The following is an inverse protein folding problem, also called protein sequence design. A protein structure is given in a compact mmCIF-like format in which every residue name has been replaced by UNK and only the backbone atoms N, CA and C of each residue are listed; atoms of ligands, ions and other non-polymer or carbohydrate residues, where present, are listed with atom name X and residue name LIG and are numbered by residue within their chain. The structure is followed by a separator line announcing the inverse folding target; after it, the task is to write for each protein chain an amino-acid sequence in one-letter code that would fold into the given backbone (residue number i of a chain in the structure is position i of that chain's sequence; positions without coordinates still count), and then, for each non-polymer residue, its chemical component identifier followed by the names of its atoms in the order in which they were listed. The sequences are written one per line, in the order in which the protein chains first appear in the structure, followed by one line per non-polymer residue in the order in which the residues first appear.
data_IF_035300814021
#
_entry.id   IF_035300814021
#
_cell.length_a   1.000
_cell.length_b   1.000
_cell.length_c   1.000
_cell.angle_alpha   90.00
_cell.angle_beta   90.00
_cell.angle_gamma   90.00
#
_symmetry.space_group_name_H-M   'P 1'
#
loop_
_entity.id
_entity.type
_entity.pdbx_description
1 polymer ?
#
# COMPACT_ATOMS: atom_id res chain seq x y z
N UNK A 1 -0.20 65.82 35.98
CA UNK A 1 0.71 64.25 36.13
C UNK A 1 0.15 63.41 35.54
N UNK A 2 -0.32 63.21 34.51
CA UNK A 2 -1.54 62.33 33.98
C UNK A 2 -1.13 62.03 32.71
N UNK A 3 -0.22 61.17 31.94
CA UNK A 3 0.16 60.99 30.53
C UNK A 3 1.16 60.40 30.72
N UNK A 4 1.45 59.38 31.18
CA UNK A 4 2.46 58.22 31.34
C UNK A 4 1.74 56.90 31.62
N UNK A 5 0.25 56.63 31.63
CA UNK A 5 -0.06 55.39 32.06
C UNK A 5 -0.87 55.16 30.98
N UNK A 6 -1.41 56.24 30.27
CA UNK A 6 -1.83 56.08 29.33
C UNK A 6 -0.96 55.36 27.92
N UNK A 7 0.44 55.48 27.40
CA UNK A 7 1.42 54.70 27.11
C UNK A 7 1.72 53.61 27.42
N UNK A 8 1.69 52.81 28.03
CA UNK A 8 1.84 51.64 28.71
C UNK A 8 0.99 49.97 28.77
N UNK A 9 -0.55 50.90 28.03
CA UNK A 9 -1.30 49.87 27.67
C UNK A 9 -1.49 49.19 25.90
N UNK A 10 -0.73 49.90 25.17
CA UNK A 10 -0.98 49.39 23.70
C UNK A 10 -0.12 48.59 23.40
N UNK A 11 -0.82 46.82 23.47
CA UNK A 11 0.27 46.21 23.01
C UNK A 11 -0.27 46.26 21.32
N UNK A 12 1.23 46.71 20.67
CA UNK A 12 0.96 47.02 18.94
C UNK A 12 0.50 45.49 18.21
N UNK A 13 -0.26 44.86 19.05
CA UNK A 13 -0.32 42.96 18.19
C UNK A 13 -1.87 43.65 17.57
N UNK A 14 -2.20 43.36 16.33
CA UNK A 14 -2.97 43.83 15.66
C UNK A 14 -4.00 42.65 15.85
N UNK A 15 -6.01 43.26 16.76
CA UNK A 15 -6.78 42.97 16.80
C UNK A 15 -6.79 41.80 16.22
N UNK A 16 -6.79 40.83 16.68
CA UNK A 16 -6.97 39.24 15.63
C UNK A 16 -8.80 38.92 15.56
N UNK A 17 -9.92 39.30 14.25
CA UNK A 17 -10.75 39.19 14.50
C UNK A 17 -10.85 37.29 14.43
N UNK A 18 -11.92 37.15 15.18
CA UNK A 18 -12.24 35.53 15.65
C UNK A 18 -12.44 34.61 13.93
N UNK A 19 -11.64 34.07 14.02
CA UNK A 19 -11.60 33.12 13.08
C UNK A 19 -10.31 33.25 12.20
N UNK A 20 -9.60 33.95 12.29
CA UNK A 20 -8.08 34.69 11.86
C UNK A 20 -7.28 33.34 12.22
N UNK A 21 -6.99 32.42 11.48
CA UNK A 21 -5.82 31.29 11.55
C UNK A 21 -4.74 31.96 10.69
N UNK A 22 -3.97 32.79 11.65
CA UNK A 22 -2.52 32.70 11.17
C UNK A 22 -1.47 31.18 10.48
N UNK A 23 -1.19 31.51 9.60
CA UNK A 23 -0.72 30.46 8.88
C UNK A 23 0.01 29.41 9.94
N UNK A 24 0.45 29.50 10.75
CA UNK A 24 0.93 28.41 11.70
C UNK A 24 -0.06 27.85 12.08
N UNK A 25 -1.86 28.35 12.53
CA UNK A 25 -2.20 27.84 13.17
C UNK A 25 -3.57 27.32 11.99
N UNK A 26 -3.20 27.74 11.22
CA UNK A 26 -3.96 27.00 10.05
C UNK A 26 -3.39 25.62 9.83
N UNK A 27 -2.06 25.56 9.19
CA UNK A 27 -0.87 24.41 9.12
C UNK A 27 -1.28 23.09 10.42
N UNK A 28 -1.29 23.85 11.77
CA UNK A 28 -1.69 22.96 12.79
C UNK A 28 -2.93 22.34 12.87
N UNK A 29 -4.29 23.06 12.50
CA UNK A 29 -5.26 22.78 12.47
C UNK A 29 -5.75 21.91 10.97
N UNK A 30 -4.92 22.31 9.61
CA UNK A 30 -4.78 21.01 9.13
C UNK A 30 -4.22 19.63 9.58
N UNK A 31 -3.08 19.63 9.74
CA UNK A 31 -2.22 18.73 10.02
C UNK A 31 -3.11 17.68 10.80
N UNK A 32 -3.63 18.60 12.28
CA UNK A 32 -4.79 17.87 13.24
C UNK A 32 -6.56 17.22 12.44
N UNK A 33 -6.44 17.47 11.25
CA UNK A 33 -8.00 17.11 10.52
C UNK A 33 -7.35 16.13 10.21
N UNK A 34 -6.12 16.08 9.05
CA UNK A 34 -5.76 15.44 8.35
C UNK A 34 -5.20 14.14 9.27
N UNK A 35 -4.91 14.11 10.65
CA UNK A 35 -4.25 13.08 11.69
C UNK A 35 -5.47 12.29 12.18
N UNK A 36 -6.98 12.92 12.07
CA UNK A 36 -8.11 12.18 12.53
C UNK A 36 -8.64 10.81 12.07
N UNK A 37 -8.56 9.80 12.39
CA UNK A 37 -9.34 8.89 12.10
C UNK A 37 -10.90 8.92 11.32
N UNK A 38 -11.57 9.54 11.52
CA UNK A 38 -12.77 10.30 10.93
C UNK A 38 -12.18 10.72 9.37
N UNK A 39 -11.15 11.29 9.31
CA UNK A 39 -10.35 11.97 7.93
C UNK A 39 -10.22 10.57 7.34
N UNK A 40 -9.13 9.73 7.82
CA UNK A 40 -8.49 8.38 7.38
C UNK A 40 -9.74 7.60 6.74
N UNK A 41 -11.05 7.64 7.40
CA UNK A 41 -12.14 6.31 7.16
C UNK A 41 -13.07 7.53 6.03
N UNK A 42 -12.81 8.42 5.82
CA UNK A 42 -13.68 9.41 4.37
C UNK A 42 -12.75 9.17 3.47
N UNK A 43 -11.23 9.42 3.49
CA UNK A 43 -10.34 9.00 2.77
C UNK A 43 -10.45 7.61 2.16
N UNK A 44 -10.19 6.67 2.82
CA UNK A 44 -10.87 4.95 2.65
C UNK A 44 -11.53 5.19 1.10
N UNK A 45 -13.11 5.60 2.05
CA UNK A 45 -14.50 5.33 1.22
C UNK A 45 -14.29 6.37 -0.19
N UNK A 46 -13.77 7.80 -0.36
CA UNK A 46 -13.05 8.28 -1.37
C UNK A 46 -12.36 7.28 -2.50
N UNK A 47 -11.93 6.49 -1.96
CA UNK A 47 -10.53 5.57 -2.38
C UNK A 47 -10.93 4.44 -2.95
N UNK A 48 -11.66 4.03 -2.40
CA UNK A 48 -12.78 3.41 -2.68
C UNK A 48 -14.03 3.41 -3.97
N UNK A 49 -14.03 4.54 -3.97
CA UNK A 49 -14.90 5.47 -5.12
C UNK A 49 -14.84 5.36 -6.31
N UNK A 50 -13.61 5.91 -5.94
CA UNK A 50 -12.22 6.55 -7.06
C UNK A 50 -11.77 4.99 -7.97
N UNK A 51 -11.47 3.69 -6.96
CA UNK A 51 -11.52 2.68 -7.83
C UNK A 51 -12.41 2.21 -9.05
N UNK A 52 -13.86 2.32 -8.78
CA UNK A 52 -14.44 1.86 -9.33
C UNK A 52 -14.49 2.44 -11.03
N UNK A 53 -14.09 3.37 -11.49
CA UNK A 53 -13.76 3.42 -12.72
C UNK A 53 -12.93 2.66 -13.67
N UNK A 54 -11.67 2.91 -12.61
CA UNK A 54 -10.37 1.83 -12.88
C UNK A 54 -10.57 0.60 -13.39
N UNK A 55 -11.41 0.34 -12.40
CA UNK A 55 -12.49 -1.31 -12.74
C UNK A 55 -13.12 -1.88 -13.94
N UNK A 56 -13.58 -0.75 -14.43
CA UNK A 56 -14.70 -0.86 -15.42
C UNK A 56 -14.29 -0.13 -17.08
N UNK A 57 -13.21 0.91 -16.44
CA UNK A 57 -13.12 1.16 -18.31
C UNK A 57 -11.72 0.83 -18.26
N UNK A 58 -11.12 0.36 -20.01
CA UNK A 58 -10.14 -0.39 -19.85
C UNK A 58 -8.97 0.60 -19.82
N UNK A 59 -7.48 0.04 -18.88
CA UNK A 59 -6.22 0.81 -18.33
C UNK A 59 -5.28 1.08 -19.68
N UNK A 60 -4.57 1.81 -19.57
CA UNK A 60 -3.58 1.70 -20.75
C UNK A 60 -2.21 0.63 -20.52
N UNK A 61 -2.15 0.65 -19.29
CA UNK A 61 -1.11 -0.19 -18.76
C UNK A 61 -1.49 -1.30 -18.30
N UNK A 62 -2.62 -2.21 -18.69
CA UNK A 62 -2.83 -3.41 -19.13
C UNK A 62 -3.16 -3.71 -20.04
N UNK A 63 -3.62 -2.64 -20.94
CA UNK A 63 -3.82 -3.47 -22.42
C UNK A 63 -4.45 -2.03 -23.24
N UNK A 64 -3.05 -1.67 -23.52
CA UNK A 64 -3.28 -0.75 -24.64
C UNK A 64 -3.84 -0.49 -26.04
N UNK A 65 -4.12 -1.91 -26.35
CA UNK A 65 -4.74 -1.90 -27.77
C UNK A 65 -6.48 -2.73 -26.95
N UNK A 66 -6.56 -2.79 -26.11
CA UNK A 66 -8.25 -2.55 -25.23
C UNK A 66 -8.23 -1.00 -25.41
N UNK A 67 -8.07 -0.19 -24.71
CA UNK A 67 -7.90 0.98 -24.66
C UNK A 67 -7.92 2.15 -26.51
N UNK A 68 -7.19 1.47 -27.19
CA UNK A 68 -6.90 2.07 -28.72
C UNK A 68 -8.61 1.62 -29.09
N UNK A 69 -8.85 0.28 -29.27
CA UNK A 69 -10.16 -0.21 -29.89
C UNK A 69 -11.60 0.77 -29.28
N UNK A 70 -11.54 0.94 -27.76
CA UNK A 70 -12.57 1.52 -26.89
C UNK A 70 -12.46 3.30 -27.63
N UNK A 71 -11.32 3.84 -27.64
CA UNK A 71 -11.22 5.17 -28.05
C UNK A 71 -11.95 5.09 -29.40
N UNK A 72 -11.40 4.46 -30.32
CA UNK A 72 -12.22 3.92 -31.65
C UNK A 72 -13.88 4.15 -32.06
N UNK A 73 -14.31 3.40 -31.19
CA UNK A 73 -15.48 3.37 -31.06
C UNK A 73 -16.69 4.27 -30.12
N UNK A 74 -15.91 4.79 -29.36
CA UNK A 74 -16.60 5.62 -28.28
C UNK A 74 -15.98 7.11 -28.85
N UNK A 75 -16.17 7.76 -29.89
CA UNK A 75 -14.87 9.08 -30.41
C UNK A 75 -15.59 10.66 -29.92
N UNK A 76 -16.89 10.38 -29.28
CA UNK A 76 -17.68 11.54 -28.61
C UNK A 76 -17.33 11.63 -27.06
N UNK A 77 -16.93 10.27 -26.53
CA UNK A 77 -16.10 10.40 -24.93
C UNK A 77 -15.13 9.96 -24.62
N UNK A 78 -14.22 9.75 -25.78
CA UNK A 78 -13.26 9.88 -25.47
C UNK A 78 -12.09 11.29 -24.90
N UNK A 79 -12.56 12.68 -25.07
CA UNK A 79 -11.89 13.25 -25.17
C UNK A 79 -12.26 14.28 -23.67
N UNK A 80 -13.41 13.65 -23.35
CA UNK A 80 -13.63 13.35 -22.04
C UNK A 80 -13.26 12.68 -20.36
N UNK A 81 -13.03 11.29 -21.07
CA UNK A 81 -12.27 10.37 -20.71
C UNK A 81 -11.03 10.53 -20.55
N UNK A 82 -10.41 10.99 -21.34
CA UNK A 82 -8.70 11.64 -21.58
C UNK A 82 -8.36 12.97 -20.49
N UNK A 83 -9.34 13.92 -20.53
CA UNK A 83 -9.52 14.91 -19.63
C UNK A 83 -9.15 14.53 -18.32
N UNK A 84 -10.32 13.46 -17.75
CA UNK A 84 -10.17 13.03 -16.75
C UNK A 84 -9.26 11.88 -16.31
N UNK A 85 -8.34 11.53 -16.46
CA UNK A 85 -7.35 10.12 -16.92
C UNK A 85 -8.08 9.32 -16.23
N UNK A 86 -9.08 8.71 -17.38
CA UNK A 86 -10.23 7.12 -17.04
C UNK A 86 -9.21 6.36 -17.37
N UNK A 87 -8.53 5.93 -18.31
CA UNK A 87 -7.76 5.52 -19.35
C UNK A 87 -6.40 4.71 -18.46
N UNK A 88 -6.27 5.62 -17.29
CA UNK A 88 -4.55 5.95 -16.61
C UNK A 88 -5.27 6.31 -15.23
N UNK A 89 -6.14 5.74 -14.69
CA UNK A 89 -6.97 6.50 -13.13
C UNK A 89 -5.73 5.87 -12.20
N UNK A 90 -4.91 4.90 -11.75
CA UNK A 90 -4.22 4.30 -10.71
C UNK A 90 -2.94 5.76 -11.11
N UNK A 91 -2.19 6.33 -12.00
CA UNK A 91 -1.63 6.95 -12.54
C UNK A 91 -2.00 8.30 -12.67
N UNK A 92 -3.37 8.92 -12.21
CA UNK A 92 -3.50 10.15 -12.40
C UNK A 92 -3.45 10.81 -11.31
N UNK A 93 -3.05 12.12 -11.23
CA UNK A 93 -2.74 13.38 -10.07
C UNK A 93 -4.01 13.02 -9.20
N UNK A 94 -5.21 12.96 -9.83
CA UNK A 94 -6.38 13.34 -8.92
C UNK A 94 -6.17 11.94 -7.58
N UNK A 95 -5.94 10.99 -8.30
CA UNK A 95 -6.07 9.70 -7.83
C UNK A 95 -5.18 9.36 -6.51
N UNK A 96 -3.73 9.89 -7.32
CA UNK A 96 -2.38 9.89 -6.47
C UNK A 96 -2.53 10.99 -5.75
N UNK A 97 -3.17 12.07 -5.03
CA UNK A 97 -3.29 13.16 -4.25
C UNK A 97 -4.79 12.06 -3.14
N UNK A 98 -5.46 11.15 -3.21
CA UNK A 98 -6.47 10.51 -2.61
C UNK A 98 -5.20 9.43 -1.87
N UNK A 99 -4.89 8.74 -2.21
CA UNK A 99 -3.69 7.61 -1.82
C UNK A 99 -2.41 8.52 -1.07
N UNK A 100 -2.08 9.94 -1.40
CA UNK A 100 -1.08 10.54 -0.68
C UNK A 100 -1.49 10.70 0.92
N UNK A 101 -2.73 11.67 0.79
CA UNK A 101 -3.50 11.90 1.84
C UNK A 101 -3.83 10.98 2.67
N UNK A 102 -4.07 9.35 2.00
CA UNK A 102 -4.74 8.54 2.89
C UNK A 102 -3.44 8.61 3.75
N UNK A 103 -2.39 7.98 2.96
CA UNK A 103 -0.93 7.90 3.48
C UNK A 103 -0.25 8.80 4.74
N UNK A 104 -0.57 10.15 4.30
CA UNK A 104 0.08 10.59 5.44
C UNK A 104 -1.35 10.67 6.94
N UNK A 105 -2.33 10.74 6.61
CA UNK A 105 -3.17 10.34 7.65
C UNK A 105 -3.28 8.97 8.48
N UNK A 106 -2.42 7.90 7.68
CA UNK A 106 -2.43 6.56 8.63
C UNK A 106 -1.12 6.84 8.99
N UNK A 107 -0.12 7.49 8.63
CA UNK A 107 0.83 7.71 9.19
C UNK A 107 1.03 8.67 10.63
N UNK A 108 0.17 10.00 10.46
CA UNK A 108 -0.41 10.66 11.25
C UNK A 108 -0.75 10.04 12.60
N UNK A 109 -1.62 9.14 12.12
CA UNK A 109 -2.38 8.18 13.11
C UNK A 109 -1.40 7.49 14.09
N UNK A 110 -0.93 6.76 13.47
CA UNK A 110 -0.28 5.47 13.78
C UNK A 110 1.01 6.13 14.57
N UNK A 111 1.86 7.44 14.33
CA UNK A 111 3.02 7.60 14.99
C UNK A 111 2.65 7.76 16.61
N UNK A 112 1.53 9.11 16.71
CA UNK A 112 1.62 9.58 18.18
C UNK A 112 1.01 8.41 18.71
N UNK A 113 0.15 7.44 18.32
CA UNK A 113 -0.45 5.78 19.04
C UNK A 113 0.29 4.93 19.37
N UNK A 114 1.20 4.98 18.40
CA UNK A 114 2.75 4.39 19.01
C UNK A 114 3.49 4.61 19.95
N UNK A 115 3.69 5.79 20.30
CA UNK A 115 4.51 6.42 21.63
C UNK A 115 3.70 6.75 22.66
N UNK A 116 2.45 6.69 22.88
CA UNK A 116 1.88 6.86 23.93
C UNK A 116 1.49 5.37 24.25
N UNK A 117 1.26 4.40 23.34
CA UNK A 117 1.12 2.69 23.98
C UNK A 117 2.68 2.54 24.02
N UNK A 118 3.32 2.49 23.52
CA UNK A 118 4.82 2.24 24.30
C UNK A 118 5.27 3.19 25.53
N UNK A 119 4.74 4.51 26.02
CA UNK A 119 4.49 5.26 27.21
C UNK A 119 3.57 4.41 28.19
N UNK A 120 2.69 3.54 27.91
CA UNK A 120 1.72 2.98 28.65
C UNK A 120 2.09 1.71 29.19
N UNK A 121 2.38 0.85 27.97
CA UNK A 121 3.20 -0.57 28.25
C UNK A 121 4.67 -0.26 29.23
N UNK A 122 5.33 0.73 29.51
CA UNK A 122 6.53 1.44 30.32
C UNK A 122 5.79 1.74 31.90
N UNK A 123 4.06 2.41 31.67
CA UNK A 123 3.86 3.26 32.64
C UNK A 123 3.36 1.49 34.02
N UNK A 124 3.56 2.03 35.22
CA UNK A 124 3.10 1.10 36.45
C UNK A 124 1.37 1.46 36.04
N UNK A 125 1.11 0.11 36.44
CA UNK A 125 -0.68 -0.32 36.69
C UNK A 125 -1.38 0.50 37.73
N UNK A 126 -2.28 1.27 37.13
CA UNK A 126 -2.94 2.71 38.39
C UNK A 126 -2.99 2.33 39.22
N UNK A 127 -3.13 3.36 40.75
CA UNK A 127 -3.12 3.16 41.57
C UNK A 127 -4.63 2.38 42.05
N UNK A 128 -5.39 1.94 42.82
CA UNK A 128 -6.27 1.16 43.13
C UNK A 128 -7.51 2.30 44.12
N UNK A 129 -8.51 2.28 42.92
CA UNK A 129 -9.44 3.59 43.34
C UNK A 129 -9.57 3.42 45.41
N UNK A 130 -9.72 4.40 45.97
CA UNK A 130 -10.85 4.72 46.89
C UNK A 130 -11.71 3.37 47.63
N UNK A 131 -12.70 3.68 46.88
CA UNK A 131 -13.86 2.83 46.87
C UNK A 131 -14.12 1.65 45.66
N UNK A 132 -13.59 0.85 45.95
CA UNK A 132 -13.53 -0.31 45.43
C UNK A 132 -14.88 -0.78 44.88
N UNK A 133 -16.06 -0.66 45.86
CA UNK A 133 -17.68 -0.68 45.74
C UNK A 133 -18.52 -0.16 44.68
N UNK A 134 -17.60 1.05 44.11
CA UNK A 134 -18.25 1.95 42.80
C UNK A 134 -17.93 1.71 41.73
N UNK A 135 -16.93 0.35 41.50
CA UNK A 135 -17.05 -0.03 39.88
C UNK A 135 -18.42 -1.15 39.75
N UNK A 136 -18.40 -0.93 38.59
CA UNK A 136 -19.05 -1.91 37.97
C UNK A 136 -19.13 -3.64 38.10
N UNK A 137 -18.12 -4.32 37.81
CA UNK A 137 -17.24 -5.44 38.28
C UNK A 137 -16.93 -5.26 39.80
N UNK A 138 -17.39 -6.09 40.46
CA UNK A 138 -16.82 -6.17 41.88
C UNK A 138 -17.34 -7.13 43.01
N UNK A 139 -16.50 -7.67 43.48
CA UNK A 139 -16.97 -8.87 44.71
C UNK A 139 -16.38 -8.84 45.66
N UNK A 140 -17.18 -9.02 46.88
CA UNK A 140 -16.68 -8.58 48.35
C UNK A 140 -17.20 -10.33 49.10
N UNK A 141 -15.88 -10.28 49.71
CA UNK A 141 -15.71 -12.08 50.34
C UNK A 141 -15.07 -11.57 51.52
N UNK A 142 -15.62 -12.24 52.98
CA UNK A 142 -15.07 -12.73 54.26
C UNK A 142 -14.14 -13.52 54.36
N UNK A 143 -12.77 -13.23 54.75
CA UNK A 143 -11.63 -14.00 55.02
C UNK A 143 -11.19 -14.04 56.59
N UNK A 144 -11.11 -15.25 57.13
CA UNK A 144 -10.41 -15.20 58.58
C UNK A 144 -9.34 -14.88 58.50
N UNK A 145 -8.22 -14.20 57.64
CA UNK A 145 -6.62 -14.40 57.15
C UNK A 145 -6.41 -13.01 57.52
N UNK A 146 -5.20 -12.81 58.10
CA UNK A 146 -5.02 -11.10 57.90
C UNK A 146 -4.71 -10.46 56.51
N UNK A 147 -4.79 -9.10 56.82
CA UNK A 147 -4.77 -8.40 55.17
C UNK A 147 -3.29 -8.58 54.56
N UNK A 148 -2.31 -8.92 55.22
CA UNK A 148 -1.19 -9.39 54.00
C UNK A 148 -1.04 -10.44 54.00
N UNK A 149 -1.64 -11.65 54.62
CA UNK A 149 -1.69 -13.12 53.96
C UNK A 149 -2.46 -13.20 52.67
N UNK A 150 -3.71 -12.49 52.92
CA UNK A 150 -4.24 -12.21 51.75
C UNK A 150 -3.87 -11.62 50.17
N UNK A 151 -3.11 -10.48 50.66
CA UNK A 151 -2.68 -9.70 49.52
C UNK A 151 -1.22 -10.59 49.00
N UNK A 152 -0.68 -11.41 49.71
CA UNK A 152 0.54 -12.14 49.51
C UNK A 152 0.13 -12.88 48.45
N UNK A 153 -0.78 -14.18 48.83
CA UNK A 153 -1.48 -14.94 48.01
C UNK A 153 -2.38 -14.23 46.58
N UNK A 154 -3.08 -13.47 46.93
CA UNK A 154 -3.34 -12.27 45.39
C UNK A 154 -2.23 -12.08 44.73
N UNK A 155 -0.97 -11.74 45.23
CA UNK A 155 0.24 -11.37 43.84
C UNK A 155 0.70 -12.84 43.43
N UNK A 156 0.97 -13.93 43.98
CA UNK A 156 1.30 -15.49 44.00
C UNK A 156 -0.02 -15.49 42.27
N UNK A 157 -0.80 -15.26 42.74
CA UNK A 157 -2.35 -16.05 42.24
C UNK A 157 -2.26 -15.08 40.86
N UNK A 158 -2.04 -13.67 40.20
CA UNK A 158 -2.15 -12.68 39.59
C UNK A 158 -0.98 -13.00 38.46
N UNK A 159 0.25 -12.95 39.11
CA UNK A 159 1.98 -12.96 38.35
C UNK A 159 1.45 -14.14 38.15
N UNK A 160 1.12 -15.73 38.46
CA UNK A 160 1.06 -16.82 38.08
C UNK A 160 -0.33 -16.77 36.80
N UNK A 161 -1.50 -15.95 36.78
CA UNK A 161 -1.73 -15.97 35.82
C UNK A 161 -1.40 -14.40 34.64
N UNK A 162 -0.01 -14.14 34.65
CA UNK A 162 0.49 -13.47 33.91
C UNK A 162 -0.20 -12.20 33.74
N UNK A 163 -0.82 -11.42 34.82
CA UNK A 163 -0.90 -9.64 35.32
C UNK A 163 0.33 -9.20 35.25
N UNK A 164 0.44 -8.10 35.14
CA UNK A 164 1.19 -6.86 35.70
C UNK A 164 0.97 -6.33 37.43
N UNK A 165 2.04 -6.44 37.91
CA UNK A 165 1.07 -5.75 39.38
C UNK A 165 2.39 -4.13 39.66
N UNK A 166 1.54 -3.79 40.35
CA UNK A 166 2.02 -2.47 40.70
C UNK A 166 2.77 -2.22 41.97
N UNK A 167 3.69 -2.08 41.76
CA UNK A 167 5.07 -2.01 43.07
C UNK A 167 3.90 -1.19 44.24
N UNK A 168 4.61 -1.66 45.73
CA UNK A 168 3.82 -1.02 46.74
C UNK A 168 4.58 0.35 46.54
N UNK A 169 3.93 0.88 46.64
CA UNK A 169 4.38 2.63 47.11
C UNK A 169 4.47 3.28 48.57
N UNK A 170 5.89 3.09 49.26
CA UNK A 170 5.57 3.49 50.72
C UNK A 170 5.00 4.35 51.15
N UNK A 171 5.46 5.72 50.23
CA UNK A 171 4.43 6.75 50.93
C UNK A 171 2.95 7.30 49.80
N UNK A 172 2.19 6.53 49.12
CA UNK A 172 1.24 6.43 48.68
C UNK A 172 0.35 6.03 49.50
N UNK A 173 -0.60 5.89 48.73
CA UNK A 173 -1.91 5.18 49.30
C UNK A 173 -1.87 3.46 48.85
N UNK A 174 -0.93 2.85 49.08
CA UNK A 174 0.25 2.45 48.78
C UNK A 174 1.34 1.74 49.92
N UNK A 175 1.47 2.57 50.90
CA UNK A 175 2.51 2.40 51.33
C UNK A 175 3.15 0.58 52.18
N UNK A 176 4.13 0.28 53.48
CA UNK A 176 4.12 -0.65 53.86
C UNK A 176 2.85 -0.28 54.77
N UNK A 177 1.97 -1.53 54.65
CA UNK A 177 0.56 -0.78 54.96
C UNK A 177 -1.01 -0.37 54.12
N UNK A 178 -0.50 -0.66 53.00
CA UNK A 178 -1.51 -0.39 51.71
C UNK A 178 -2.24 -1.05 51.40
N UNK A 179 -3.64 -1.41 52.11
CA UNK A 179 -4.66 -2.99 51.90
C UNK A 179 -5.20 -3.01 50.31
N UNK A 180 -4.32 -2.38 49.49
CA UNK A 180 -4.79 -2.68 48.29
C UNK A 180 -3.58 -2.93 47.43
N UNK A 181 -4.28 -4.36 46.03
CA UNK A 181 -3.39 -4.66 45.13
C UNK A 181 -4.27 -3.85 43.68
N UNK A 182 -3.41 -3.64 42.93
CA UNK A 182 -3.69 -3.03 41.29
C UNK A 182 -2.51 -3.98 40.46
N UNK A 183 -3.13 -4.61 39.58
CA UNK A 183 -2.97 -5.20 38.49
C UNK A 183 -3.79 -5.50 37.20
N UNK A 184 -2.74 -5.16 36.35
CA UNK A 184 -3.49 -5.15 35.25
C UNK A 184 -3.01 -6.20 34.04
N UNK A 185 -3.88 -6.29 33.04
CA UNK A 185 -3.42 -7.32 31.61
C UNK A 185 -4.47 -6.63 30.38
N UNK A 186 -3.98 -7.25 29.41
CA UNK A 186 -4.77 -7.07 28.00
C UNK A 186 -3.95 -6.33 26.70
N UNK A 187 -3.01 -6.21 26.80
CA UNK A 187 -2.19 -5.46 25.95
C UNK A 187 -2.37 -5.94 24.45
N UNK A 188 -2.65 -7.28 23.99
CA UNK A 188 -2.27 -8.10 23.16
C UNK A 188 -2.99 -7.61 22.19
N UNK A 189 -4.33 -6.91 22.20
CA UNK A 189 -5.70 -6.43 20.95
C UNK A 189 -4.72 -4.93 21.03
N UNK A 190 -3.88 -4.28 21.90
CA UNK A 190 -3.96 -2.85 20.88
C UNK A 190 -2.38 -3.25 20.25
N UNK A 191 -1.60 -3.82 21.09
CA UNK A 191 -0.60 -4.63 19.94
C UNK A 191 -0.85 -4.64 18.64
N UNK A 192 -1.75 -5.68 18.40
CA UNK A 192 -2.36 -6.37 17.35
C UNK A 192 -2.95 -5.32 16.18
N UNK A 193 -3.43 -4.59 16.79
CA UNK A 193 -4.09 -3.31 16.26
C UNK A 193 -2.73 -2.35 15.51
N UNK A 194 -1.83 -2.31 16.03
CA UNK A 194 -0.88 -1.24 15.94
C UNK A 194 0.15 -1.93 14.87
N UNK A 195 0.41 -3.42 15.29
CA UNK A 195 1.34 -3.82 14.14
C UNK A 195 -0.02 -3.89 13.23
N UNK A 196 -0.72 -4.63 13.07
CA UNK A 196 -1.52 -4.31 11.37
C UNK A 196 -1.32 -2.80 10.62
N UNK A 197 -1.28 -1.67 11.17
CA UNK A 197 -1.39 -0.37 10.65
C UNK A 197 0.21 -0.62 10.13
N UNK A 198 0.90 -0.42 11.00
CA UNK A 198 2.76 -0.91 10.56
C UNK A 198 3.22 -1.73 9.27
N UNK A 199 2.40 -2.84 9.19
CA UNK A 199 2.66 -4.09 8.47
C UNK A 199 2.32 -3.17 6.97
N UNK A 200 0.54 -2.77 7.26
CA UNK A 200 0.57 -2.04 6.11
C UNK A 200 1.40 -0.79 5.17
N UNK A 201 1.64 -0.03 6.06
CA UNK A 201 2.85 1.20 6.10
C UNK A 201 4.18 0.51 5.54
N UNK A 202 4.97 -0.45 6.11
CA UNK A 202 6.04 -1.16 5.33
C UNK A 202 5.64 -1.72 4.24
N UNK A 203 4.39 -2.54 3.83
CA UNK A 203 3.95 -3.06 2.39
C UNK A 203 4.08 -1.94 1.75
N UNK A 204 3.52 -0.64 1.91
CA UNK A 204 3.39 0.50 1.27
C UNK A 204 4.38 1.21 0.98
N UNK A 205 5.24 1.34 1.25
CA UNK A 205 7.10 1.91 1.85
C UNK A 205 7.97 0.62 0.83
N UNK A 206 7.65 -0.33 1.05
CA UNK A 206 8.15 -1.44 -0.33
C UNK A 206 7.84 -1.27 -1.70
N UNK A 207 6.44 -1.34 -1.69
CA UNK A 207 5.98 -0.94 -3.48
C UNK A 207 6.55 0.19 -3.64
N UNK A 208 6.62 1.27 -2.73
CA UNK A 208 6.80 2.73 -3.50
C UNK A 208 8.15 2.46 -3.93
N UNK A 209 9.08 2.12 -3.01
CA UNK A 209 10.81 1.95 -3.50
C UNK A 209 10.21 1.35 -4.76
N UNK A 210 9.81 -0.07 -4.49
CA UNK A 210 9.94 -1.00 -5.61
C UNK A 210 9.64 -0.36 -7.28
N UNK A 211 8.46 0.77 -6.78
CA UNK A 211 8.18 1.28 -7.89
C UNK A 211 8.94 2.80 -8.21
N UNK A 212 10.06 3.12 -7.53
CA UNK A 212 10.73 4.39 -7.81
C UNK A 212 11.95 3.77 -8.14
N UNK A 213 12.27 2.36 -8.13
CA UNK A 213 13.97 1.66 -8.38
C UNK A 213 13.71 0.93 -9.57
N UNK A 214 12.28 0.66 -9.25
CA UNK A 214 12.11 -0.92 -11.02
C UNK A 214 11.68 -0.36 -11.92
N UNK A 215 11.47 -0.86 -12.78
CA UNK A 215 10.44 -0.93 -13.93
C UNK A 215 9.19 -1.86 -14.55
N UNK A 216 8.66 -1.24 -15.43
CA UNK A 216 7.41 -1.99 -15.75
C UNK A 216 7.52 -2.14 -17.58
N UNK A 217 7.80 -3.01 -18.39
CA UNK A 217 7.80 -2.98 -19.74
C UNK A 217 6.59 -3.88 -20.32
N UNK A 218 5.91 -3.56 -21.66
CA UNK A 218 5.22 -4.43 -22.29
C UNK A 218 6.32 -4.30 -23.37
N UNK A 219 5.89 -6.04 -24.06
CA UNK A 219 6.58 -6.29 -25.29
C UNK A 219 5.97 -7.30 -26.59
N UNK A 220 5.65 -7.39 -27.86
CA UNK A 220 5.11 -8.29 -28.56
C UNK A 220 6.23 -9.33 -29.11
N UNK A 221 6.56 -9.99 -29.00
CA UNK A 221 7.69 -10.47 -29.11
C UNK A 221 6.81 -11.82 -30.52
N UNK A 222 7.35 -11.49 -31.65
CA UNK A 222 7.69 -12.60 -33.12
C UNK A 222 7.67 -13.85 -32.26
N UNK A 223 7.49 -14.79 -32.72
CA UNK A 223 8.38 -16.55 -32.99
C UNK A 223 9.41 -16.33 -33.53
N UNK A 224 10.43 -16.80 -33.09
CA UNK A 224 11.49 -16.83 -33.87
C UNK A 224 12.23 -15.72 -33.72
N UNK A 225 11.62 -14.37 -33.28
CA UNK A 225 12.56 -13.08 -32.99
C UNK A 225 13.57 -13.21 -31.40
N UNK A 226 14.39 -12.93 -31.12
CA UNK A 226 15.40 -12.87 -30.01
C UNK A 226 15.21 -11.34 -29.46
N UNK A 227 14.54 -11.08 -28.25
CA UNK A 227 14.31 -9.92 -27.59
C UNK A 227 15.69 -9.39 -26.92
N UNK A 228 16.05 -8.29 -26.47
CA UNK A 228 17.27 -8.08 -25.74
C UNK A 228 16.60 -7.51 -24.22
N UNK A 229 16.96 -6.92 -23.44
CA UNK A 229 16.25 -6.40 -22.24
C UNK A 229 16.82 -5.40 -22.15
N UNK A 230 16.65 -3.86 -22.69
CA UNK A 230 16.98 -2.85 -22.89
C UNK A 230 15.88 -1.84 -23.35
N UNK A 231 15.79 -0.64 -22.82
CA UNK A 231 14.56 0.51 -23.01
C UNK A 231 14.24 0.57 -24.35
N UNK A 232 14.96 0.14 -25.59
CA UNK A 232 14.67 0.59 -26.81
C UNK A 232 13.77 -1.12 -27.21
N UNK A 233 13.73 -2.21 -26.67
CA UNK A 233 13.28 -3.30 -26.81
C UNK A 233 11.88 -3.23 -26.19
N UNK A 234 11.69 -2.65 -26.02
CA UNK A 234 9.94 -2.14 -25.18
C UNK A 234 9.23 -1.57 -25.79
N UNK A 235 7.43 -1.73 -26.10
CA UNK A 235 6.36 -1.53 -26.99
C UNK A 235 5.86 -0.55 -26.03
N UNK A 236 6.11 -0.90 -25.00
CA UNK A 236 5.67 0.15 -24.17
C UNK A 236 5.99 0.25 -22.57
N UNK A 237 6.72 1.16 -21.89
CA UNK A 237 7.71 1.40 -21.17
C UNK A 237 7.92 2.59 -20.09
N UNK A 238 7.57 1.71 -18.80
CA UNK A 238 7.28 2.53 -17.74
C UNK A 238 8.40 2.61 -16.54
N UNK A 239 9.75 3.48 -16.52
CA UNK A 239 10.44 3.20 -15.59
C UNK A 239 9.81 4.09 -14.24
N UNK A 240 10.59 3.62 -12.95
CA UNK A 240 10.38 4.19 -12.29
C UNK A 240 11.50 5.45 -11.77
N UNK A 241 11.14 6.35 -11.27
CA UNK A 241 11.60 7.64 -11.41
C UNK A 241 13.43 8.27 -11.57
N UNK A 242 13.55 7.01 -10.31
CA UNK A 242 15.27 6.26 -9.94
C UNK A 242 16.08 5.07 -10.85
N UNK A 243 15.17 4.44 -11.97
CA UNK A 243 15.59 3.66 -12.44
C UNK A 243 16.26 4.00 -13.85
N UNK A 244 17.86 3.63 -13.73
CA UNK A 244 18.45 4.15 -15.05
C UNK A 244 19.04 3.14 -16.37
N UNK A 245 19.44 3.47 -17.16
CA UNK A 245 19.68 2.69 -18.25
C UNK A 245 20.80 1.41 -17.71
N UNK A 246 21.81 1.55 -17.08
CA UNK A 246 22.75 0.92 -16.29
C UNK A 246 22.16 0.06 -15.35
N UNK A 247 20.87 -0.15 -14.54
CA UNK A 247 20.36 -0.82 -13.57
C UNK A 247 19.60 -2.12 -14.48
N UNK A 248 19.42 -2.33 -15.78
CA UNK A 248 19.08 -3.34 -16.22
C UNK A 248 19.59 -4.40 -16.29
N UNK A 249 18.98 -6.24 -16.06
CA UNK A 249 19.58 -7.07 -16.06
C UNK A 249 19.61 -7.37 -17.43
N UNK A 250 21.25 -7.67 -17.86
CA UNK A 250 21.80 -8.18 -19.63
C UNK A 250 21.46 -9.20 -20.67
N UNK A 251 19.89 -9.84 -20.22
CA UNK A 251 19.43 -11.14 -20.64
C UNK A 251 19.05 -10.72 -21.66
N UNK A 252 18.72 -11.71 -22.68
CA UNK A 252 18.48 -12.19 -24.22
C UNK A 252 17.41 -13.44 -24.05
N UNK A 253 16.39 -13.39 -24.29
CA UNK A 253 15.56 -14.01 -24.40
C UNK A 253 15.01 -14.52 -25.97
N UNK A 254 14.24 -15.79 -26.41
CA UNK A 254 13.31 -15.98 -28.28
C UNK A 254 12.68 -16.90 -27.80
N UNK A 255 11.51 -16.46 -28.46
CA UNK A 255 10.29 -17.14 -28.56
C UNK A 255 10.68 -18.11 -29.61
N UNK A 256 10.94 -19.49 -29.07
CA UNK A 256 10.71 -20.97 -30.05
C UNK A 256 9.60 -21.10 -30.52
N UNK A 257 8.64 -20.92 -30.15
CA UNK A 257 7.42 -21.85 -30.32
C UNK A 257 6.21 -21.27 -28.93
N UNK A 258 4.87 -21.52 -29.73
CA UNK A 258 4.27 -20.53 -29.14
C UNK A 258 2.83 -21.87 -29.12
N UNK A 259 2.08 -22.43 -28.11
CA UNK A 259 1.15 -23.00 -28.10
C UNK A 259 -0.07 -22.70 -27.53
N UNK A 260 -1.36 -22.64 -28.51
CA UNK A 260 -2.66 -22.46 -27.91
C UNK A 260 -3.76 -23.67 -27.45
N UNK A 261 -4.44 -24.10 -26.72
CA UNK A 261 -5.82 -24.62 -26.13
C UNK A 261 -6.71 -23.58 -26.62
N UNK A 262 -7.69 -24.10 -27.75
CA UNK A 262 -8.76 -22.92 -27.58
C UNK A 262 -10.31 -24.14 -27.07
N UNK A 263 -11.18 -23.34 -26.60
CA UNK A 263 -12.35 -23.63 -26.56
C UNK A 263 -13.10 -24.02 -27.47
N UNK A 264 -13.45 -25.03 -27.99
CA UNK A 264 -14.31 -25.27 -29.17
C UNK A 264 -15.34 -25.22 -28.96
N UNK A 265 -16.21 -25.48 -28.17
CA UNK A 265 -17.26 -25.44 -27.28
C UNK A 265 -18.15 -24.82 -26.12
N UNK A 266 -19.39 -24.69 -26.27
CA UNK A 266 -20.10 -23.62 -25.56
C UNK A 266 -20.03 -22.62 -25.83
N UNK A 267 -20.71 -21.46 -24.75
CA UNK A 267 -20.87 -20.31 -24.95
C UNK A 267 -19.65 -19.43 -24.67
N UNK A 268 -18.28 -19.95 -24.57
CA UNK A 268 -17.14 -19.24 -24.98
C UNK A 268 -16.21 -20.01 -25.79
N UNK A 269 -16.57 -20.29 -26.85
CA UNK A 269 -16.20 -21.36 -27.63
C UNK A 269 -15.74 -19.78 -28.33
N UNK A 270 -14.18 -20.02 -29.11
CA UNK A 270 -13.21 -19.33 -29.54
C UNK A 270 -12.52 -19.05 -28.17
N UNK A 271 -12.11 -18.70 -27.28
CA UNK A 271 -11.36 -18.24 -26.15
C UNK A 271 -10.28 -19.15 -25.81
N UNK A 272 -9.21 -19.04 -25.49
CA UNK A 272 -8.15 -19.46 -25.31
C UNK A 272 -8.17 -20.02 -24.01
N UNK A 273 -8.00 -21.37 -23.73
CA UNK A 273 -8.16 -22.09 -22.34
C UNK A 273 -6.71 -22.39 -21.61
N UNK A 274 -5.80 -21.91 -22.50
CA UNK A 274 -4.33 -22.05 -22.11
C UNK A 274 -3.67 -21.60 -23.61
N UNK A 275 -2.36 -21.13 -23.38
CA UNK A 275 -1.29 -20.59 -24.14
C UNK A 275 0.14 -20.84 -23.35
N UNK A 276 1.00 -21.09 -23.73
CA UNK A 276 2.17 -20.85 -23.74
C UNK A 276 3.21 -20.94 -24.60
N UNK A 277 4.02 -20.40 -24.07
CA UNK A 277 5.74 -20.56 -24.85
C UNK A 277 6.62 -20.61 -24.40
N UNK A 278 7.08 -21.52 -25.39
CA UNK A 278 8.48 -22.15 -25.35
C UNK A 278 9.57 -21.18 -25.75
N UNK A 279 10.44 -21.19 -24.53
CA UNK A 279 11.62 -19.89 -24.91
C UNK A 279 12.99 -20.33 -24.63
N UNK A 280 14.32 -19.93 -25.09
CA UNK A 280 15.73 -20.14 -25.03
C UNK A 280 16.09 -18.59 -24.01
N UNK A 281 16.60 -18.72 -22.88
CA UNK A 281 16.76 -17.88 -22.70
C UNK A 281 18.67 -17.88 -22.44
N UNK A 282 18.96 -16.90 -21.87
CA UNK A 282 20.20 -16.41 -21.59
C UNK A 282 20.65 -14.80 -20.20
N UNK A 283 21.46 -15.41 -20.00
CA UNK A 283 21.26 -13.84 -18.27
C UNK A 283 22.27 -13.28 -18.69
N UNK A 284 23.02 -13.72 -19.58
CA UNK A 284 24.08 -12.56 -19.80
C UNK A 284 24.41 -13.23 -21.22
N UNK A 285 24.97 -11.92 -22.57
CA UNK A 285 25.67 -12.74 -23.57
C UNK A 285 26.84 -13.55 -24.01
N UNK A 286 27.62 -14.16 -22.73
CA UNK A 286 28.61 -15.48 -22.49
C UNK A 286 27.99 -16.66 -21.58
N UNK A 287 26.17 -16.09 -20.84
CA UNK A 287 26.11 -17.21 -20.07
C UNK A 287 25.27 -18.60 -21.50
N UNK A 288 25.43 -19.89 -20.47
CA UNK A 288 24.58 -21.01 -21.05
C UNK A 288 23.17 -20.67 -21.27
N UNK A 289 22.65 -21.20 -22.64
CA UNK A 289 21.31 -21.18 -23.05
C UNK A 289 20.35 -21.97 -22.15
N UNK A 290 19.78 -21.74 -21.35
CA UNK A 290 18.65 -22.34 -20.90
C UNK A 290 16.99 -22.41 -21.19
N UNK A 291 16.20 -23.27 -21.12
CA UNK A 291 15.08 -23.68 -22.39
C UNK A 291 13.54 -23.29 -20.68
N UNK A 292 12.77 -22.33 -21.22
CA UNK A 292 11.54 -22.47 -19.93
C UNK A 292 10.73 -22.25 -20.71
N UNK A 293 9.31 -23.13 -20.05
CA UNK A 293 8.00 -23.00 -20.53
C UNK A 293 7.18 -21.84 -19.95
N UNK A 294 7.04 -20.99 -20.86
CA UNK A 294 6.52 -19.84 -20.12
C UNK A 294 4.96 -19.75 -19.88
N UNK A 295 4.01 -20.12 -18.69
CA UNK A 295 2.40 -20.20 -18.88
C UNK A 295 2.07 -19.05 -17.78
N UNK A 296 0.52 -19.08 -18.30
CA UNK A 296 -0.18 -18.31 -17.28
C UNK A 296 0.12 -18.20 -16.14
N UNK A 297 0.53 -17.72 -15.16
CA UNK A 297 0.67 -17.85 -13.73
C UNK A 297 1.88 -18.55 -13.18
N UNK A 298 2.87 -18.90 -14.10
CA UNK A 298 4.10 -19.49 -14.04
C UNK A 298 5.21 -18.38 -14.30
N UNK A 299 5.43 -17.52 -14.07
CA UNK A 299 6.52 -16.54 -14.39
C UNK A 299 7.81 -17.25 -14.18
N UNK A 300 8.38 -16.34 -15.44
CA UNK A 300 9.89 -16.78 -15.74
C UNK A 300 10.28 -15.65 -14.87
N UNK A 301 12.05 -15.71 -14.12
CA UNK A 301 12.89 -14.90 -13.66
C UNK A 301 14.15 -14.84 -14.17
N UNK A 302 14.42 -14.07 -14.66
CA UNK A 302 15.79 -13.77 -14.72
C UNK A 302 16.48 -12.83 -13.84
N UNK A 303 17.92 -12.73 -13.17
CA UNK A 303 18.14 -11.82 -12.27
C UNK A 303 17.17 -11.01 -11.32
N UNK A 304 16.74 -10.03 -11.50
CA UNK A 304 15.98 -9.19 -10.60
C UNK A 304 14.42 -8.81 -11.32
N UNK A 305 14.41 -9.46 -12.82
CA UNK A 305 13.68 -9.39 -14.00
C UNK A 305 12.55 -10.71 -14.05
N UNK A 306 11.38 -10.29 -13.62
CA UNK A 306 10.10 -11.07 -13.75
C UNK A 306 9.56 -11.00 -15.01
N UNK A 307 9.23 -11.96 -15.56
CA UNK A 307 8.61 -12.04 -17.04
C UNK A 307 7.52 -13.20 -17.47
N UNK A 308 6.15 -12.37 -17.45
CA UNK A 308 5.00 -12.41 -17.22
C UNK A 308 4.46 -13.12 -18.80
N UNK A 309 3.71 -13.72 -19.64
CA UNK A 309 3.06 -14.03 -20.16
C UNK A 309 1.54 -13.43 -20.15
N UNK A 310 1.12 -12.02 -20.64
CA UNK A 310 -0.11 -11.67 -20.59
C UNK A 310 -1.07 -11.95 -21.48
N UNK A 311 -0.91 -12.12 -22.66
CA UNK A 311 -1.34 -12.11 -24.31
C UNK A 311 -0.87 -12.61 -25.08
N UNK A 312 -1.66 -12.50 -26.00
CA UNK A 312 -1.67 -13.81 -27.27
C UNK A 312 -2.24 -12.95 -28.80
N UNK A 313 -1.63 -13.26 -29.53
CA UNK A 313 -2.25 -12.41 -31.05
C UNK A 313 -1.68 -13.55 -32.09
N UNK A 314 -2.25 -12.80 -33.43
CA UNK A 314 -1.37 -13.11 -34.53
C UNK A 314 -0.79 -12.48 -35.36
N UNK A 315 0.18 -12.53 -35.54
CA UNK A 315 1.30 -12.39 -36.24
C UNK A 315 0.88 -12.51 -38.17
N UNK A 316 0.21 -12.10 -38.69
CA UNK A 316 0.26 -12.57 -40.08
C UNK A 316 1.36 -12.26 -41.27
N UNK A 317 0.81 -13.17 -42.34
CA UNK A 317 2.43 -13.41 -42.92
C UNK A 317 1.98 -12.47 -44.40
N UNK A 318 2.45 -11.39 -44.43
CA UNK A 318 1.74 -10.80 -45.54
C UNK A 318 2.51 -10.73 -47.07
N UNK A 319 2.09 -11.80 -47.63
CA UNK A 319 3.45 -12.24 -49.35
C UNK A 319 2.50 -11.13 -50.42
N UNK A 320 3.66 -9.64 -50.77
CA UNK A 320 3.26 -9.04 -51.97
C UNK A 320 4.27 -9.93 -53.28
N UNK A 321 3.05 -9.61 -54.15
CA UNK A 321 3.71 -10.07 -55.10
C UNK A 321 3.91 -8.98 -56.12
N UNK A 322 4.55 -9.42 -57.08
CA UNK A 322 4.52 -7.83 -58.72
C UNK A 322 3.70 -8.34 -59.54
N UNK A 323 3.64 -7.49 -60.71
CA UNK A 323 2.59 -7.69 -62.06
C UNK A 323 3.21 -8.89 -62.70
N UNK A 324 4.02 -10.13 -62.11
CA UNK A 324 4.75 -10.98 -63.31
C UNK A 324 4.45 -12.29 -62.37
N UNK A 325 4.01 -12.14 -61.00
CA UNK A 325 3.39 -12.83 -59.89
C UNK A 325 4.81 -13.74 -59.08
N UNK A 326 5.90 -12.62 -58.66
CA UNK A 326 7.13 -13.47 -58.57
C UNK A 326 6.82 -12.48 -56.65
N UNK A 327 7.50 -13.28 -55.56
CA UNK A 327 7.44 -12.90 -54.20
C UNK A 327 8.20 -11.14 -54.13
N UNK A 328 7.73 -9.93 -54.08
CA UNK A 328 8.48 -8.84 -53.95
C UNK A 328 8.73 -8.74 -52.74
N UNK A 329 7.64 -8.98 -51.30
CA UNK A 329 8.29 -9.50 -50.37
C UNK A 329 6.90 -10.15 -49.09
N UNK A 330 8.21 -10.90 -48.56
CA UNK A 330 7.20 -11.49 -47.59
C UNK A 330 7.79 -11.72 -45.89
N UNK A 331 6.51 -11.32 -45.19
CA UNK A 331 7.44 -11.32 -43.76
C UNK A 331 6.10 -11.31 -43.06
N UNK A 332 5.95 -11.62 -41.80
CA UNK A 332 4.79 -11.47 -40.41
C UNK A 332 5.09 -9.70 -40.30
N UNK A 333 3.86 -9.43 -39.90
CA UNK A 333 3.09 -7.73 -40.11
C UNK A 333 2.99 -7.42 -38.40
#
# INVERSE_FOLDING_TARGET
MTDLDSLLLADPRPERRPGELGARELARWTWRQLTSMRTALILLLVLALAAVPGSIIPQSGVDALEVSRWKDQHPSLTPIYERLSLFSVYDSAWFSAIYILLMISLVGCIIPRTFVYLRNIRAQPPAAPRNLLRLPDHASYTSPQEVDEVLAQARVVLRSRGYRLRDADPDGPGGPGADSLSAERGYLREVGNLIFHLSVIFVLVGFAIGSLLGYQGGVIILQGTTFANTSASYDDFDPGSLFGTDDFDPFLMTVDGFDIEWLTEGSAAGTARKFNARLTYQETVEAPEETYDLRVNHPLTIGNTGIFLIGHGYAPVLTVRDGEGNVAASGPT
#
